data_IF_820778102648
#
_entry.id   IF_820778102648
#
_cell.length_a   1.000
_cell.length_b   1.000
_cell.length_c   1.000
_cell.angle_alpha   90.00
_cell.angle_beta   90.00
_cell.angle_gamma   90.00
#
_symmetry.space_group_name_H-M   'P 1'
#
loop_
_entity.id
_entity.type
_entity.pdbx_description
1 polymer ?
#
# COMPACT_ATOMS: atom_id res chain seq x y z
N UNK A 1 5.12 -28.54 4.32
CA UNK A 1 4.74 -27.01 4.77
C UNK A 1 3.72 -26.50 2.93
N UNK A 2 2.20 -26.12 3.46
CA UNK A 2 1.69 -25.84 2.46
C UNK A 2 1.72 -24.06 2.39
N UNK A 3 1.10 -24.21 0.83
CA UNK A 3 1.10 -22.05 1.06
C UNK A 3 0.49 -22.34 -0.72
N UNK A 4 -1.05 -21.06 -0.26
CA UNK A 4 -1.46 -20.29 -1.39
C UNK A 4 -1.43 -19.13 -1.77
N UNK A 5 -1.65 -18.65 -2.95
CA UNK A 5 -1.47 -17.27 -3.31
C UNK A 5 -2.95 -16.37 -3.87
N UNK A 6 -3.12 -15.25 -3.53
CA UNK A 6 -4.21 -14.82 -4.46
C UNK A 6 -3.37 -13.50 -4.31
N UNK A 7 -4.35 -13.07 -5.69
CA UNK A 7 -3.46 -11.81 -6.42
C UNK A 7 -5.48 -10.51 -6.33
N UNK A 8 -4.67 -9.78 -6.21
CA UNK A 8 -5.60 -8.31 -5.75
C UNK A 8 -4.89 -7.34 -7.04
N UNK A 9 -5.99 -6.44 -7.96
CA UNK A 9 -5.30 -5.51 -8.62
C UNK A 9 -6.24 -3.66 -8.18
N UNK A 10 -5.12 -3.45 -8.23
CA UNK A 10 -5.54 -1.51 -7.83
C UNK A 10 -5.13 -0.56 -8.88
N UNK A 11 -5.66 0.48 -8.95
CA UNK A 11 -5.25 2.20 -9.52
C UNK A 11 -4.55 2.90 -8.79
N UNK A 12 -3.13 3.45 -8.38
CA UNK A 12 -3.25 4.61 -7.18
C UNK A 12 -1.86 5.25 -8.02
N UNK A 13 -2.00 6.53 -7.53
CA UNK A 13 -0.99 7.44 -7.67
C UNK A 13 -0.24 7.99 -6.60
N UNK A 14 1.20 8.13 -7.00
CA UNK A 14 2.36 8.35 -5.72
C UNK A 14 3.40 9.33 -5.97
N UNK A 15 4.33 9.56 -5.41
CA UNK A 15 5.71 9.92 -5.66
C UNK A 15 6.75 8.95 -4.55
N UNK A 16 8.02 9.15 -5.44
CA UNK A 16 9.04 8.46 -4.10
C UNK A 16 10.29 10.05 -4.11
N UNK A 17 9.26 10.99 -3.02
CA UNK A 17 10.30 11.78 -2.75
C UNK A 17 11.72 11.93 -2.54
N UNK A 18 11.89 11.11 -2.31
CA UNK A 18 13.18 10.72 -1.58
C UNK A 18 14.74 10.10 -2.91
N UNK A 19 13.97 9.28 -3.84
CA UNK A 19 14.43 8.46 -5.23
C UNK A 19 16.01 9.62 -5.00
N UNK A 20 17.47 8.47 -5.06
CA UNK A 20 18.24 8.75 -5.95
C UNK A 20 19.07 8.04 -6.73
N UNK A 21 19.76 8.18 -7.59
CA UNK A 21 20.00 7.26 -8.77
C UNK A 21 21.44 7.07 -8.62
N UNK A 22 22.53 6.07 -8.86
CA UNK A 22 23.85 6.31 -9.22
C UNK A 22 24.13 6.46 -10.45
N UNK A 23 23.99 7.04 -11.66
CA UNK A 23 24.55 7.40 -12.85
C UNK A 23 25.43 6.31 -13.35
N UNK A 24 26.34 5.53 -12.51
CA UNK A 24 26.94 4.52 -13.40
C UNK A 24 26.26 3.35 -13.42
N UNK A 25 25.18 2.94 -12.87
CA UNK A 25 24.23 2.30 -13.33
C UNK A 25 23.04 2.58 -13.91
N UNK A 26 22.33 3.27 -13.35
CA UNK A 26 20.86 4.39 -14.02
C UNK A 26 21.36 4.84 -15.70
N UNK A 27 22.81 5.24 -15.99
CA UNK A 27 23.06 5.53 -17.30
C UNK A 27 22.33 7.15 -17.54
N UNK A 28 21.32 7.45 -16.76
CA UNK A 28 20.55 8.60 -16.46
C UNK A 28 20.77 9.31 -15.32
N UNK A 29 21.01 10.71 -14.66
CA UNK A 29 20.38 11.22 -14.04
C UNK A 29 18.79 11.77 -13.31
N UNK A 30 18.01 11.96 -14.18
CA UNK A 30 16.74 11.99 -14.02
C UNK A 30 16.06 10.89 -13.25
N UNK A 31 15.27 11.72 -11.78
CA UNK A 31 14.90 11.25 -11.10
C UNK A 31 13.19 11.41 -10.92
N UNK A 32 13.14 10.52 -12.13
CA UNK A 32 11.54 10.21 -13.18
C UNK A 32 10.66 10.19 -12.10
N UNK A 33 10.89 9.09 -10.79
CA UNK A 33 10.20 9.00 -9.54
C UNK A 33 9.70 9.82 -8.65
N UNK A 34 10.23 11.09 -8.38
CA UNK A 34 10.15 12.26 -7.60
C UNK A 34 8.88 13.13 -8.42
N UNK A 35 8.78 12.78 -10.00
CA UNK A 35 7.37 13.09 -11.02
C UNK A 35 6.46 12.51 -9.74
N UNK A 36 4.99 13.55 -9.94
CA UNK A 36 3.95 12.63 -9.83
C UNK A 36 3.43 12.16 -10.46
N UNK A 37 3.28 10.52 -10.32
CA UNK A 37 2.50 10.03 -11.53
C UNK A 37 1.70 8.32 -10.48
N UNK A 38 1.51 7.84 -11.61
CA UNK A 38 0.78 6.34 -10.81
C UNK A 38 0.98 4.88 -11.60
N UNK A 39 0.23 3.73 -11.04
CA UNK A 39 0.35 2.82 -11.48
C UNK A 39 -0.82 2.00 -11.60
N UNK A 40 -0.98 0.46 -12.46
CA UNK A 40 -1.43 -0.29 -12.02
C UNK A 40 -0.75 -1.13 -11.18
N UNK A 41 -1.10 -1.04 -9.39
CA UNK A 41 -0.46 -2.01 -8.62
C UNK A 41 -1.44 -3.57 -9.03
N UNK A 42 -0.16 -4.39 -8.41
CA UNK A 42 -0.88 -6.10 -8.40
C UNK A 42 -0.33 -6.05 -6.71
N UNK A 43 -1.09 -6.73 -6.01
CA UNK A 43 0.13 -7.32 -4.93
C UNK A 43 -0.65 -8.67 -4.75
N UNK A 44 -0.42 -9.73 -4.39
CA UNK A 44 -0.13 -11.37 -4.21
C UNK A 44 0.33 -11.66 -2.50
N UNK A 45 -0.89 -11.72 -2.06
CA UNK A 45 -0.49 -12.08 -0.72
C UNK A 45 -0.48 -13.43 -0.61
N UNK A 46 0.55 -14.31 0.21
CA UNK A 46 1.32 -15.48 0.23
C UNK A 46 0.88 -15.92 1.70
N UNK A 47 -0.21 -17.13 1.74
CA UNK A 47 -0.59 -17.48 3.36
C UNK A 47 0.17 -19.16 2.99
N UNK A 48 0.76 -19.59 4.31
CA UNK A 48 0.99 -20.92 4.81
C UNK A 48 1.02 -21.21 5.86
N UNK A 49 0.85 -22.66 5.95
CA UNK A 49 0.21 -23.59 7.48
C UNK A 49 1.36 -24.68 7.00
N UNK A 50 1.43 -25.40 8.19
CA UNK A 50 2.41 -26.52 8.05
C UNK A 50 1.52 -28.25 8.20
N UNK A 51 -0.03 -27.76 8.53
CA UNK A 51 -1.27 -28.52 8.76
C UNK A 51 -2.78 -28.24 7.22
N UNK A 52 -3.05 -29.16 6.69
CA UNK A 52 -4.32 -28.49 6.12
C UNK A 52 -5.69 -28.55 7.21
N UNK A 53 -6.45 -28.40 7.06
CA UNK A 53 -8.02 -28.57 7.37
C UNK A 53 -8.69 -28.51 7.09
N UNK A 54 -9.10 -29.54 6.58
CA UNK A 54 -10.25 -29.79 5.30
C UNK A 54 -10.01 -30.22 4.25
N UNK A 55 -8.47 -30.32 4.05
CA UNK A 55 -7.35 -30.06 2.93
C UNK A 55 -7.11 -28.61 2.57
N UNK A 56 -7.33 -28.43 2.97
CA UNK A 56 -7.09 -26.58 2.82
C UNK A 56 -5.78 -25.91 3.91
N UNK A 57 -5.32 -25.16 3.75
CA UNK A 57 -4.61 -23.93 4.50
C UNK A 57 -5.61 -22.99 5.19
N UNK A 58 -6.43 -22.41 3.79
CA UNK A 58 -7.73 -21.96 4.37
C UNK A 58 -8.36 -20.95 2.86
N UNK A 59 -9.52 -20.83 3.44
CA UNK A 59 -10.59 -20.89 1.68
C UNK A 59 -10.18 -19.33 1.48
N UNK A 60 -10.01 -19.70 -0.10
CA UNK A 60 -9.67 -18.17 -0.79
C UNK A 60 -10.52 -16.87 -0.63
N UNK A 61 -12.03 -17.13 0.23
CA UNK A 61 -12.89 -16.30 0.27
C UNK A 61 -12.30 -15.46 1.61
N UNK A 62 -11.37 -16.17 2.46
CA UNK A 62 -10.69 -15.29 3.64
C UNK A 62 -10.07 -14.29 3.46
N UNK A 63 -9.40 -13.97 2.15
CA UNK A 63 -9.11 -12.94 1.94
C UNK A 63 -10.04 -11.73 1.33
N UNK A 64 -11.35 -12.17 1.67
CA UNK A 64 -12.62 -11.34 0.92
C UNK A 64 -12.55 -9.73 1.55
N UNK A 65 -12.37 -9.46 2.30
CA UNK A 65 -11.97 -8.38 3.31
C UNK A 65 -10.71 -7.58 3.27
N UNK A 66 -9.50 -8.20 2.13
CA UNK A 66 -8.89 -7.70 2.14
C UNK A 66 -9.09 -6.92 1.03
N UNK A 67 -9.57 -7.65 -0.16
CA UNK A 67 -9.52 -7.19 -1.43
C UNK A 67 -10.78 -5.68 -0.88
N UNK A 68 -11.87 -6.16 -0.08
CA UNK A 68 -12.65 -4.80 0.19
C UNK A 68 -11.49 -3.33 0.74
N UNK A 69 -10.94 -3.92 1.45
CA UNK A 69 -9.68 -3.03 1.95
C UNK A 69 -8.93 -2.21 0.79
N UNK A 70 -8.76 -2.93 0.09
CA UNK A 70 -8.02 -2.36 -1.22
C UNK A 70 -8.99 -1.23 -1.56
N UNK A 71 -9.94 -2.03 -2.07
CA UNK A 71 -11.03 -1.74 -3.06
C UNK A 71 -11.89 -0.24 -2.41
N UNK A 72 -11.48 0.19 -1.06
CA UNK A 72 -12.40 1.02 0.00
C UNK A 72 -11.26 1.95 0.25
N UNK A 73 -10.18 1.72 0.15
CA UNK A 73 -9.13 2.40 0.84
C UNK A 73 -7.91 2.63 -0.56
N UNK A 74 -7.30 2.03 -1.44
CA UNK A 74 -6.12 2.30 -1.69
C UNK A 74 -6.70 2.57 -3.10
N UNK A 75 -7.38 1.96 -3.54
CA UNK A 75 -7.88 1.86 -5.16
C UNK A 75 -8.33 3.59 -5.84
N UNK A 76 -7.99 3.85 -6.40
CA UNK A 76 -8.40 5.09 -7.30
C UNK A 76 -7.80 6.39 -6.50
N UNK A 77 -6.87 6.46 -5.31
CA UNK A 77 -6.24 7.36 -4.36
C UNK A 77 -4.66 7.49 -4.73
N UNK A 78 -4.27 8.66 -4.22
CA UNK A 78 -3.23 9.10 -4.18
C UNK A 78 -2.02 8.71 -2.75
N UNK A 79 -1.68 8.32 -2.80
CA UNK A 79 -0.46 7.78 -2.19
C UNK A 79 0.60 8.86 -1.52
N UNK A 80 0.47 9.42 -0.29
CA UNK A 80 1.52 9.95 0.39
C UNK A 80 2.18 9.93 1.38
N UNK A 81 3.35 10.57 1.52
CA UNK A 81 4.24 10.43 2.84
C UNK A 81 4.48 11.03 3.52
N UNK A 82 3.69 11.21 4.59
CA UNK A 82 3.37 12.69 5.18
C UNK A 82 4.90 13.92 5.58
N UNK A 83 6.18 12.91 5.41
CA UNK A 83 7.41 13.97 5.16
C UNK A 83 7.53 14.05 3.97
N UNK A 84 6.65 13.81 2.82
CA UNK A 84 6.86 14.62 1.79
C UNK A 84 7.34 16.06 2.14
N UNK A 85 8.18 16.70 1.40
CA UNK A 85 8.86 18.06 1.02
C UNK A 85 7.12 18.57 0.99
N UNK A 86 6.47 18.22 -0.22
CA UNK A 86 5.37 18.57 -1.23
C UNK A 86 4.09 18.32 -0.47
N UNK A 87 4.36 17.97 0.83
CA UNK A 87 2.34 17.67 1.49
C UNK A 87 1.88 19.07 1.82
N UNK A 88 2.18 20.08 2.32
CA UNK A 88 1.78 21.42 2.61
C UNK A 88 1.71 22.04 1.21
N UNK A 89 2.29 21.36 0.12
CA UNK A 89 2.21 22.55 -1.19
C UNK A 89 0.41 21.27 -1.91
N UNK A 90 0.44 20.26 -2.18
CA UNK A 90 -0.36 19.28 -2.09
C UNK A 90 -1.67 19.31 -1.18
N UNK A 91 -1.76 19.26 0.00
CA UNK A 91 -3.12 19.52 0.69
C UNK A 91 -2.90 21.06 1.36
N UNK A 92 -2.61 21.74 1.05
CA UNK A 92 -2.68 23.07 1.13
C UNK A 92 -3.80 23.24 2.63
N UNK A 93 -3.68 23.78 4.02
CA UNK A 93 -4.28 24.37 4.51
C UNK A 93 -4.69 22.83 5.96
N UNK A 94 -4.42 22.01 5.40
CA UNK A 94 -4.19 20.41 6.15
C UNK A 94 -3.05 20.80 7.38
N UNK A 95 -3.65 20.68 8.63
CA UNK A 95 -2.63 20.53 9.75
C UNK A 95 -2.60 19.17 9.87
N UNK A 96 -1.34 18.59 9.96
CA UNK A 96 -0.94 16.89 10.73
C UNK A 96 -1.20 16.82 11.30
N UNK A 97 -1.66 17.20 12.49
CA UNK A 97 -2.56 17.53 14.13
C UNK A 97 -3.94 17.16 13.79
N UNK A 98 -4.36 17.48 12.62
CA UNK A 98 -5.56 17.02 12.71
C UNK A 98 -6.34 15.91 11.58
N UNK A 99 -5.69 15.22 10.92
CA UNK A 99 -5.58 13.91 10.27
C UNK A 99 -6.42 12.89 11.13
N UNK A 100 -7.00 12.10 10.89
CA UNK A 100 -7.94 10.55 11.12
C UNK A 100 -6.81 9.92 11.24
N UNK A 101 -6.45 9.31 12.16
CA UNK A 101 -5.87 7.89 11.84
C UNK A 101 -6.49 6.51 12.32
N UNK A 102 -5.63 5.30 11.25
CA UNK A 102 -6.19 4.28 11.34
C UNK A 102 -5.36 3.21 11.90
N UNK A 103 -6.19 1.94 12.36
CA UNK A 103 -5.48 1.13 12.74
C UNK A 103 -4.64 0.53 11.70
N UNK A 104 -4.97 0.25 10.55
CA UNK A 104 -3.98 0.00 9.54
C UNK A 104 -2.95 0.48 9.01
N UNK A 105 -2.64 1.52 9.94
CA UNK A 105 -1.44 2.59 9.82
C UNK A 105 -1.54 3.30 8.79
N UNK A 106 -2.73 4.12 8.07
CA UNK A 106 -2.89 5.13 7.58
C UNK A 106 -3.39 6.36 7.75
N UNK A 107 -3.80 7.31 7.44
CA UNK A 107 -4.10 8.40 7.67
C UNK A 107 -5.42 9.39 6.59
N UNK A 108 -6.04 9.67 6.93
CA UNK A 108 -6.90 10.72 5.87
C UNK A 108 -7.43 12.15 7.03
N UNK A 109 -7.69 12.75 5.33
CA UNK A 109 -8.12 13.96 6.13
C UNK A 109 -9.75 14.14 6.79
N UNK A 110 -9.93 14.99 7.74
CA UNK A 110 -10.97 15.13 8.14
C UNK A 110 -12.21 15.70 7.04
N UNK A 111 -12.92 15.65 6.29
CA UNK A 111 -13.42 15.61 5.02
C UNK A 111 -14.91 16.45 5.52
N UNK A 112 -15.57 16.96 6.90
CA UNK A 112 -16.83 17.00 7.23
C UNK A 112 -16.45 18.48 6.66
N UNK A 113 -15.74 19.54 6.46
CA UNK A 113 -16.05 20.72 6.18
C UNK A 113 -15.53 21.20 4.94
N UNK A 114 -15.33 20.15 3.96
CA UNK A 114 -14.75 20.35 2.44
C UNK A 114 -15.90 19.84 2.10
N UNK A 115 -16.44 20.71 0.45
CA UNK A 115 -17.32 20.13 -0.83
C UNK A 115 -16.54 20.78 -1.99
N UNK A 116 -17.54 20.19 -2.96
CA UNK A 116 -17.03 20.38 -4.42
C UNK A 116 -15.48 19.87 -4.51
N UNK A 117 -14.40 20.75 -5.28
CA UNK A 117 -13.02 20.01 -5.73
C UNK A 117 -12.52 20.11 -4.27
N UNK A 118 -12.37 20.57 -3.36
CA UNK A 118 -11.55 21.03 -2.17
C UNK A 118 -12.33 19.02 -1.62
N UNK A 119 -13.16 18.53 -1.33
CA UNK A 119 -13.47 17.43 -0.96
C UNK A 119 -12.74 15.96 -1.92
N UNK A 120 -12.87 16.56 -3.32
CA UNK A 120 -12.55 15.95 -4.66
C UNK A 120 -11.11 15.48 -4.35
N UNK A 121 -10.30 16.30 -3.68
CA UNK A 121 -8.85 17.15 -3.50
C UNK A 121 -8.14 16.06 -2.39
N UNK A 122 -9.25 16.21 -1.39
CA UNK A 122 -8.60 15.42 0.05
C UNK A 122 -9.51 14.58 0.26
N UNK A 123 -10.15 13.76 -0.23
CA UNK A 123 -11.16 12.57 -0.70
C UNK A 123 -9.85 11.06 -1.40
N UNK A 124 -9.47 12.46 -2.42
CA UNK A 124 -7.99 11.37 -2.98
C UNK A 124 -6.99 11.11 -2.07
N UNK A 125 -6.65 11.35 -1.14
CA UNK A 125 -5.47 11.30 -0.33
C UNK A 125 -5.42 10.02 0.66
N UNK A 126 -4.26 8.96 0.53
CA UNK A 126 -4.10 8.32 1.63
C UNK A 126 -2.57 8.58 2.50
N UNK A 127 -2.78 8.88 3.66
CA UNK A 127 -1.53 9.81 4.04
C UNK A 127 -0.81 8.37 4.77
N UNK A 128 0.38 8.23 4.85
CA UNK A 128 1.23 6.97 5.17
C UNK A 128 2.71 7.41 5.98
N UNK A 129 2.74 6.92 6.95
CA UNK A 129 4.40 7.57 7.36
C UNK A 129 5.39 6.94 6.72
N UNK A 130 5.69 6.54 5.80
CA UNK A 130 7.15 6.31 4.89
C UNK A 130 6.87 6.19 3.65
N UNK A 131 7.83 6.57 3.13
CA UNK A 131 7.70 6.73 1.40
C UNK A 131 7.45 6.02 0.80
N UNK A 132 6.51 5.43 -0.36
CA UNK A 132 5.79 4.84 -0.76
C UNK A 132 6.03 4.21 -1.74
N UNK A 133 7.32 3.97 -1.35
CA UNK A 133 7.74 2.39 -2.71
C UNK A 133 7.21 1.31 -2.84
N UNK A 134 7.12 0.54 -4.07
CA UNK A 134 6.64 -0.90 -3.59
C UNK A 134 6.88 -1.91 -2.59
N UNK A 135 8.18 -2.12 -1.99
CA UNK A 135 9.02 -2.14 -0.84
C UNK A 135 8.09 -2.23 0.26
N UNK A 136 8.02 -0.41 0.53
CA UNK A 136 7.10 -0.05 1.64
C UNK A 136 5.76 -0.52 2.05
N UNK A 137 5.14 -0.20 0.77
CA UNK A 137 4.01 -0.93 0.40
C UNK A 137 3.75 -2.64 0.92
N UNK A 138 4.68 -2.89 -0.04
CA UNK A 138 4.31 -4.62 0.68
C UNK A 138 4.53 -4.79 2.21
N UNK A 139 5.63 -4.46 2.74
CA UNK A 139 5.88 -4.56 4.04
C UNK A 139 4.30 -4.14 5.03
N UNK A 140 3.60 -3.05 4.41
CA UNK A 140 2.73 -2.31 4.95
C UNK A 140 1.62 -3.33 5.17
N UNK A 141 1.11 -3.44 3.56
CA UNK A 141 0.23 -4.87 3.54
C UNK A 141 0.53 -5.99 4.38
N UNK A 142 1.63 -6.68 4.20
CA UNK A 142 1.62 -7.88 5.18
C UNK A 142 1.60 -7.53 6.27
N UNK A 143 1.68 -6.72 7.03
CA UNK A 143 1.20 -6.44 8.56
C UNK A 143 -0.53 -6.59 8.75
N UNK A 144 -1.01 -5.50 7.92
CA UNK A 144 -2.62 -5.72 7.87
C UNK A 144 -2.67 -7.12 7.70
N UNK A 145 -2.33 -7.86 6.85
CA UNK A 145 -3.05 -8.69 6.61
C UNK A 145 -2.69 -10.05 7.52
N UNK A 146 -1.87 -10.26 8.03
CA UNK A 146 -0.84 -10.78 8.98
C UNK A 146 -1.93 -10.81 10.74
N UNK A 147 -2.11 -9.37 10.95
CA UNK A 147 -3.00 -8.86 12.20
C UNK A 147 -4.19 -9.42 11.82
N UNK A 148 -4.89 -9.97 10.64
CA UNK A 148 -6.05 -10.17 10.31
C UNK A 148 -6.26 -11.76 10.20
N UNK A 149 -4.90 -12.28 9.92
CA UNK A 149 -5.23 -13.65 9.41
C UNK A 149 -4.31 -14.52 10.73
N UNK A 150 -3.85 -13.63 11.63
CA UNK A 150 -4.06 -14.66 12.63
C UNK A 150 -5.19 -15.45 13.77
N UNK A 151 -6.19 -14.25 13.49
CA UNK A 151 -7.52 -14.82 13.70
C UNK A 151 -8.26 -16.07 13.55
N UNK A 152 -6.99 -16.40 12.24
CA UNK A 152 -7.26 -17.82 11.97
C UNK A 152 -6.49 -19.08 11.70
N UNK A 153 -5.06 -18.56 12.31
CA UNK A 153 -4.07 -19.15 12.82
C UNK A 153 -3.10 -19.24 11.68
N UNK A 154 -3.72 -18.39 10.80
CA UNK A 154 -2.59 -18.61 9.32
C UNK A 154 -1.45 -17.52 9.35
N UNK A 155 -0.61 -17.95 8.75
CA UNK A 155 0.69 -17.16 8.49
C UNK A 155 0.42 -17.02 7.16
N UNK A 156 0.78 -15.66 6.72
CA UNK A 156 1.58 -15.15 5.73
C UNK A 156 2.96 -14.92 5.67
N UNK A 157 3.07 -15.75 4.27
CA UNK A 157 4.73 -16.10 4.37
C UNK A 157 5.54 -14.67 3.36
N UNK A 158 4.79 -14.30 2.76
CA UNK A 158 5.55 -13.15 2.00
C UNK A 158 4.31 -12.66 1.09
N UNK A 159 4.24 -11.16 0.78
CA UNK A 159 3.27 -10.04 -0.04
C UNK A 159 4.92 -10.24 -1.46
N UNK A 160 4.23 -9.89 -2.32
CA UNK A 160 4.96 -9.31 -3.34
C UNK A 160 3.90 -8.13 -3.83
N UNK A 161 4.23 -7.54 -3.93
CA UNK A 161 3.84 -6.07 -5.23
C UNK A 161 4.20 -5.77 -6.17
N UNK A 162 3.21 -6.00 -7.24
CA UNK A 162 3.96 -5.26 -8.87
C UNK A 162 3.82 -4.34 -9.11
N UNK A 163 4.83 -3.13 -8.95
CA UNK A 163 4.25 -1.91 -9.41
C UNK A 163 3.77 -1.52 -11.04
N UNK A 164 4.53 -2.83 -12.03
CA UNK A 164 4.44 -2.79 -13.26
C UNK A 164 4.15 -3.81 -13.98
N UNK A 165 4.14 -4.67 -15.01
CA UNK A 165 4.18 -5.95 -15.69
C UNK A 165 5.46 -6.61 -15.10
N UNK A 166 6.54 -5.27 -15.01
CA UNK A 166 8.21 -5.81 -15.29
C UNK A 166 8.76 -5.65 -14.40
N UNK A 167 8.55 -5.12 -12.99
CA UNK A 167 8.63 -4.46 -11.99
C UNK A 167 8.25 -4.90 -10.71
N UNK A 168 8.77 -5.12 -9.71
CA UNK A 168 8.35 -5.68 -8.27
C UNK A 168 8.79 -5.96 -6.99
N UNK A 169 8.28 -5.65 -5.74
CA UNK A 169 8.73 -5.92 -4.79
C UNK A 169 8.30 -7.20 -3.97
N UNK A 170 9.31 -7.86 -3.25
CA UNK A 170 9.02 -9.01 -2.58
C UNK A 170 9.03 -8.70 -1.15
N UNK A 171 8.23 -8.25 0.04
CA UNK A 171 8.92 -8.38 1.25
C UNK A 171 7.95 -9.58 1.91
N UNK A 172 9.39 -10.74 2.76
CA UNK A 172 8.78 -11.68 3.61
C UNK A 172 8.51 -11.22 4.68
N UNK A 173 7.61 -12.01 5.42
CA UNK A 173 7.43 -12.06 6.99
C UNK A 173 8.21 -12.71 7.77
N UNK A 174 8.87 -12.09 8.88
CA UNK A 174 10.07 -12.66 9.61
C UNK A 174 9.67 -13.88 10.37
N UNK A 175 9.83 -14.94 10.52
CA UNK A 175 9.77 -15.85 11.19
C UNK A 175 9.82 -15.55 12.86
#
# INVERSE_FOLDING_TARGET
MWEISKEFDFCYGHRVWSQSLNVEFSLDSCLMCRHLHGHQGKVIVYLKSDTLKSGMVTDFKHLNWFKKFLDDVIDHKFIIDINDPLFATLLPNIDKKDLISFKEGYKTVDLTNFKNELLELYESYIIVDFVPTSENISAWLLKIVQNKMDKLNIKVSKVEFLETPKSKSTFYARS
#
